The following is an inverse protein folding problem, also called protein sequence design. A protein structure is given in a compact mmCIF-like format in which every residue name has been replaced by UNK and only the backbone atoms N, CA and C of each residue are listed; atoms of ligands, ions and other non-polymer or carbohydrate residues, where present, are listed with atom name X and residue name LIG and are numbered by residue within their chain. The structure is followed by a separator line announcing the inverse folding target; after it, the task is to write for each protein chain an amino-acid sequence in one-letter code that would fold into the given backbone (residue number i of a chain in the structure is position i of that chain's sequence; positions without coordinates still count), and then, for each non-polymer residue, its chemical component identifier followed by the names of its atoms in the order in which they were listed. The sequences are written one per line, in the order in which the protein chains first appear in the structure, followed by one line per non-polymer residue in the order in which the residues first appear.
data_IF_734019080415
#
_entry.id   IF_734019080415
#
_cell.length_a   1.000
_cell.length_b   1.000
_cell.length_c   1.000
_cell.angle_alpha   90.00
_cell.angle_beta   90.00
_cell.angle_gamma   90.00
#
_symmetry.space_group_name_H-M   'P 1'
#
loop_
_entity.id
_entity.type
_entity.pdbx_description
1 polymer ?
#
# COMPACT_ATOMS: atom_id res chain seq x y z
N UNK A 1 25.88 17.70 5.94
CA UNK A 1 26.44 16.39 5.01
C UNK A 1 27.32 15.86 6.51
N UNK A 2 26.97 14.66 7.03
CA UNK A 2 27.59 14.29 8.23
C UNK A 2 28.49 12.93 8.10
N UNK A 3 29.56 12.44 8.20
CA UNK A 3 30.37 11.69 8.68
C UNK A 3 30.45 10.50 9.33
N UNK A 4 30.21 9.06 9.81
CA UNK A 4 30.59 8.49 10.76
C UNK A 4 32.23 9.00 11.51
N UNK A 5 32.50 8.15 12.36
CA UNK A 5 33.42 8.46 12.99
C UNK A 5 34.96 7.81 12.42
N UNK A 6 34.39 6.86 11.16
CA UNK A 6 35.75 6.12 10.19
C UNK A 6 35.75 7.20 8.69
N UNK A 7 34.98 8.75 8.90
CA UNK A 7 35.07 9.59 7.83
C UNK A 7 35.22 8.94 6.46
N UNK A 8 33.44 7.79 6.70
CA UNK A 8 32.85 7.42 5.05
C UNK A 8 31.41 8.18 5.32
N UNK A 9 31.27 8.83 3.37
CA UNK A 9 29.84 9.46 3.71
C UNK A 9 28.58 8.62 4.19
N UNK A 10 27.89 8.46 5.11
CA UNK A 10 26.77 7.82 5.59
C UNK A 10 25.70 7.37 5.03
N UNK A 11 25.68 7.45 3.28
CA UNK A 11 24.56 7.64 2.86
C UNK A 11 25.21 7.11 1.11
N UNK A 12 25.83 6.57 0.87
CA UNK A 12 25.94 5.33 -0.21
C UNK A 12 25.84 3.65 0.07
N UNK A 13 24.88 3.82 -0.13
CA UNK A 13 24.21 2.18 -0.30
C UNK A 13 23.88 1.22 0.78
N UNK A 14 23.46 1.42 1.77
CA UNK A 14 22.97 0.57 2.91
C UNK A 14 21.92 1.21 3.62
N UNK A 15 20.59 1.01 2.80
CA UNK A 15 19.42 1.24 3.80
C UNK A 15 19.19 -0.20 4.35
N UNK A 16 18.94 0.08 5.76
CA UNK A 16 18.22 -1.01 6.54
C UNK A 16 18.37 -2.36 6.70
N UNK A 17 17.82 -2.60 5.66
CA UNK A 17 17.21 -4.17 5.19
C UNK A 17 17.89 -4.71 4.08
N UNK A 18 18.53 -5.10 3.55
CA UNK A 18 19.82 -5.84 2.28
C UNK A 18 19.35 -7.46 2.16
N UNK A 19 18.12 -7.75 2.05
CA UNK A 19 18.01 -9.10 1.48
C UNK A 19 19.28 -9.38 0.71
N UNK A 20 19.66 -10.51 1.21
CA UNK A 20 21.07 -10.76 0.35
C UNK A 20 20.54 -11.57 -0.62
N UNK A 21 21.78 -11.80 -1.83
CA UNK A 21 22.10 -11.18 -3.00
C UNK A 21 21.23 -10.58 -4.00
N UNK A 22 21.49 -9.34 -4.36
CA UNK A 22 20.75 -8.25 -5.16
C UNK A 22 20.66 -9.78 -6.51
N UNK A 23 19.80 -10.05 -6.94
CA UNK A 23 19.22 -11.00 -8.23
C UNK A 23 18.89 -9.61 -8.94
N UNK A 24 19.68 -9.55 -9.94
CA UNK A 24 18.89 -8.69 -11.07
C UNK A 24 17.80 -8.68 -11.59
N UNK A 25 16.78 -8.21 -10.81
CA UNK A 25 15.63 -8.58 -11.91
C UNK A 25 14.11 -7.85 -11.88
N UNK A 26 14.01 -6.95 -10.48
CA UNK A 26 13.06 -6.36 -9.89
C UNK A 26 13.30 -5.14 -8.59
N UNK A 27 12.16 -4.20 -8.86
CA UNK A 27 12.61 -3.06 -7.75
C UNK A 27 12.62 -3.64 -6.43
N UNK A 28 11.25 -4.59 -5.92
CA UNK A 28 11.39 -4.80 -4.41
C UNK A 28 12.60 -5.72 -4.02
N UNK A 29 13.92 -5.75 -4.69
CA UNK A 29 15.06 -6.22 -4.42
C UNK A 29 16.46 -4.97 -4.72
N UNK A 30 15.82 -3.61 -4.60
CA UNK A 30 16.43 -2.61 -4.44
C UNK A 30 15.79 -1.65 -3.47
N UNK A 31 17.08 -1.27 -3.07
CA UNK A 31 16.78 -0.07 -2.29
C UNK A 31 15.88 0.59 -2.65
N UNK A 32 14.68 0.87 -2.10
CA UNK A 32 13.52 1.95 -2.18
C UNK A 32 14.32 3.13 -2.42
N UNK A 33 14.29 3.95 -3.26
CA UNK A 33 14.65 5.74 -4.19
C UNK A 33 14.02 6.12 -2.55
N UNK A 34 14.91 7.14 -2.38
CA UNK A 34 14.13 8.37 -1.27
C UNK A 34 13.32 9.34 -2.07
N UNK A 35 13.60 9.62 -3.01
CA UNK A 35 13.47 10.86 -3.99
C UNK A 35 12.21 10.41 -4.67
N UNK A 36 11.68 9.59 -4.63
CA UNK A 36 10.46 9.47 -5.69
C UNK A 36 9.12 9.65 -4.91
N UNK A 37 8.71 10.36 -3.98
CA UNK A 37 7.45 10.91 -3.33
C UNK A 37 6.53 10.92 -3.88
N UNK A 38 6.28 11.10 -5.42
CA UNK A 38 5.27 11.16 -6.40
C UNK A 38 5.72 10.44 -6.95
N UNK A 39 5.84 9.48 -7.42
CA UNK A 39 6.02 8.34 -8.32
C UNK A 39 6.00 6.88 -7.72
N UNK A 40 5.84 6.99 -6.58
CA UNK A 40 5.28 5.37 -5.56
C UNK A 40 3.62 5.48 -5.55
N UNK A 41 2.22 6.31 -5.61
CA UNK A 41 1.06 6.15 -5.98
C UNK A 41 0.57 5.74 -7.23
N UNK A 42 -0.12 5.00 -6.83
CA UNK A 42 -1.25 4.86 -8.08
C UNK A 42 -2.06 3.88 -7.88
N UNK A 43 -3.50 4.44 -8.81
CA UNK A 43 -4.93 3.49 -8.47
C UNK A 43 -4.80 2.20 -9.33
N UNK A 44 -5.15 1.12 -8.61
CA UNK A 44 -4.86 -0.42 -9.43
C UNK A 44 -5.88 -0.54 -10.38
N UNK A 45 -5.74 -1.25 -11.50
CA UNK A 45 -6.65 -1.24 -13.14
C UNK A 45 -7.63 -2.49 -12.33
N UNK A 46 -7.54 -3.38 -11.34
CA UNK A 46 -8.67 -4.29 -10.42
C UNK A 46 -9.25 -3.53 -9.61
N UNK A 47 -9.09 -1.73 -8.88
CA UNK A 47 -9.89 -1.48 -8.17
C UNK A 47 -11.33 -1.47 -8.47
N UNK A 48 -12.62 -1.38 -8.13
CA UNK A 48 -13.51 -1.69 -8.41
C UNK A 48 -13.46 0.19 -8.38
N UNK A 49 -14.45 0.63 -9.18
CA UNK A 49 -14.94 2.03 -9.10
C UNK A 49 -16.07 2.63 -8.66
N UNK A 50 -16.10 3.54 -8.03
CA UNK A 50 -17.40 4.52 -7.80
C UNK A 50 -18.80 4.79 -9.37
N UNK A 51 -19.75 4.20 -8.55
CA UNK A 51 -20.79 4.10 -9.82
C UNK A 51 -22.00 4.30 -9.38
N UNK A 52 -22.63 5.72 -9.93
CA UNK A 52 -24.07 5.58 -9.33
C UNK A 52 -24.71 5.53 -10.80
N UNK A 53 -25.56 4.86 -10.93
CA UNK A 53 -26.92 4.19 -11.29
C UNK A 53 -27.81 5.26 -11.85
N UNK A 54 -27.65 6.13 -13.13
CA UNK A 54 -28.41 6.99 -13.21
C UNK A 54 -30.32 6.86 -13.42
N UNK A 55 -30.59 5.44 -13.55
CA UNK A 55 -31.90 5.43 -13.60
C UNK A 55 -32.25 4.76 -12.33
N UNK A 56 -31.47 4.41 -11.23
CA UNK A 56 -32.09 3.79 -9.71
C UNK A 56 -30.63 4.72 -9.17
N UNK A 57 -30.95 5.85 -8.48
CA UNK A 57 -29.99 6.50 -7.43
C UNK A 57 -29.62 6.20 -6.51
N UNK A 58 -30.19 4.96 -5.86
CA UNK A 58 -30.20 4.16 -4.65
C UNK A 58 -29.67 2.92 -4.73
N UNK A 59 -28.83 2.82 -6.03
CA UNK A 59 -28.40 1.46 -6.45
C UNK A 59 -26.61 2.48 -7.01
N UNK A 60 -25.88 3.02 -5.76
CA UNK A 60 -24.68 3.41 -5.90
C UNK A 60 -23.42 2.12 -5.40
N UNK A 61 -22.41 2.24 -6.05
CA UNK A 61 -21.52 1.60 -5.29
C UNK A 61 -20.60 2.88 -5.18
N UNK A 62 -19.92 3.04 -4.16
CA UNK A 62 -19.20 4.04 -3.43
C UNK A 62 -18.26 3.58 -2.79
N UNK A 63 -17.17 4.83 -3.03
CA UNK A 63 -15.35 4.23 -2.65
C UNK A 63 -14.94 5.53 -1.82
N UNK A 64 -15.08 5.31 -0.46
CA UNK A 64 -14.77 6.20 0.43
C UNK A 64 -12.88 6.81 0.67
N UNK A 65 -12.33 5.38 0.67
CA UNK A 65 -10.83 6.06 0.58
C UNK A 65 -9.98 4.68 -0.22
N UNK A 66 -8.68 5.16 -0.32
CA UNK A 66 -7.72 4.46 -1.01
C UNK A 66 -6.72 3.73 0.27
N UNK A 67 -5.89 2.65 0.16
CA UNK A 67 -4.94 2.18 0.78
C UNK A 67 -4.31 1.17 0.14
N UNK A 68 -2.69 0.94 0.83
CA UNK A 68 -2.08 0.00 -0.28
C UNK A 68 -2.46 -1.26 -0.65
N UNK A 69 -2.46 -2.11 -1.50
CA UNK A 69 -3.61 -2.83 -2.08
C UNK A 69 -2.67 -4.25 -3.22
N UNK A 70 -1.72 -3.07 -3.84
CA UNK A 70 -0.81 -3.62 -4.82
C UNK A 70 0.35 -4.31 -4.15
N UNK A 71 0.77 -5.50 -4.19
CA UNK A 71 2.25 -6.15 -3.74
C UNK A 71 2.19 -6.03 -2.75
N UNK A 72 1.49 -6.22 -1.62
CA UNK A 72 1.52 -6.15 -0.22
C UNK A 72 2.21 -7.61 0.05
N UNK A 73 3.04 -7.52 0.76
CA UNK A 73 3.97 -8.84 1.48
C UNK A 73 3.10 -9.47 2.59
N UNK A 74 2.72 -10.86 2.72
CA UNK A 74 1.79 -10.87 3.56
C UNK A 74 2.12 -12.25 3.98
N UNK A 75 2.02 -13.21 5.30
CA UNK A 75 1.66 -14.30 5.41
C UNK A 75 1.83 -14.99 4.46
N UNK A 76 1.98 -16.15 4.04
CA UNK A 76 1.43 -17.16 2.80
C UNK A 76 1.57 -18.63 2.94
N UNK A 77 0.60 -19.19 3.94
CA UNK A 77 0.36 -20.64 3.91
C UNK A 77 1.19 -21.84 3.12
N UNK A 78 1.61 -21.66 1.31
CA UNK A 78 1.46 -22.04 0.67
C UNK A 78 0.89 -22.75 -0.24
N UNK A 79 0.87 -23.67 -1.31
CA UNK A 79 -0.06 -25.04 -1.46
C UNK A 79 -0.18 -25.92 -1.26
N UNK A 80 1.43 -26.06 -0.29
CA UNK A 80 1.15 -27.27 0.46
C UNK A 80 0.97 -27.64 2.12
N UNK A 81 0.13 -28.61 2.30
CA UNK A 81 -0.30 -28.98 3.45
C UNK A 81 0.87 -28.98 4.54
N UNK A 82 1.18 -28.23 4.83
CA UNK A 82 2.87 -28.11 5.92
C UNK A 82 3.55 -26.65 6.44
N UNK A 83 2.94 -26.17 5.74
CA UNK A 83 3.39 -24.48 5.93
C UNK A 83 2.51 -23.72 6.94
N UNK A 84 1.49 -24.67 7.60
CA UNK A 84 0.97 -23.69 9.16
C UNK A 84 1.37 -23.42 9.78
N UNK A 85 2.04 -21.87 10.06
CA UNK A 85 2.41 -21.51 10.96
C UNK A 85 4.15 -21.92 11.27
N UNK A 86 4.91 -21.42 10.35
CA UNK A 86 6.09 -21.30 11.04
C UNK A 86 6.44 -20.43 12.24
N UNK A 87 6.92 -21.37 13.61
CA UNK A 87 7.28 -20.50 14.61
C UNK A 87 7.90 -19.36 14.69
N UNK A 88 7.86 -18.10 15.95
CA UNK A 88 8.27 -17.54 15.16
C UNK A 88 10.19 -17.53 15.16
N UNK A 89 10.40 -18.19 16.16
CA UNK A 89 12.14 -18.31 15.83
C UNK A 89 12.79 -19.05 14.62
N UNK A 90 11.65 -19.46 13.23
CA UNK A 90 12.10 -19.79 12.33
C UNK A 90 13.08 -18.77 11.69
N UNK A 91 13.81 -19.68 10.73
CA UNK A 91 14.77 -18.87 10.18
C UNK A 91 14.10 -18.58 9.24
N UNK A 92 13.17 -19.25 8.62
CA UNK A 92 12.11 -19.41 7.02
C UNK A 92 13.35 -19.79 6.49
N UNK A 93 12.67 -20.35 5.22
CA UNK A 93 13.22 -20.93 4.31
C UNK A 93 14.02 -20.05 3.44
N UNK A 94 15.46 -20.44 2.84
CA UNK A 94 16.31 -19.89 1.78
C UNK A 94 15.13 -19.86 0.48
N UNK A 95 15.50 -19.17 -0.39
CA UNK A 95 14.41 -19.40 -1.56
C UNK A 95 15.25 -20.27 -2.74
N UNK A 96 14.45 -21.22 -2.67
CA UNK A 96 14.82 -22.24 -3.29
C UNK A 96 13.29 -22.86 -4.83
N UNK A 97 13.95 -22.08 -6.28
CA UNK A 97 12.27 -22.40 -7.35
C UNK A 97 11.91 -23.63 -6.99
N UNK A 98 13.15 -24.70 -6.34
CA UNK A 98 11.87 -26.22 -6.31
C UNK A 98 11.52 -26.64 -5.28
N UNK A 99 11.21 -25.69 -3.83
CA UNK A 99 10.76 -25.61 -2.69
C UNK A 99 9.24 -24.92 -3.14
N UNK A 100 7.89 -25.23 -1.94
CA UNK A 100 6.96 -24.47 -1.63
C UNK A 100 7.34 -22.99 -1.16
N UNK A 101 6.59 -22.43 -1.77
CA UNK A 101 6.91 -20.68 -1.87
C UNK A 101 7.16 -20.35 -0.45
N UNK A 102 7.59 -19.25 -0.22
CA UNK A 102 8.30 -18.62 0.79
C UNK A 102 6.41 -19.00 2.29
N UNK A 103 7.15 -18.34 3.24
CA UNK A 103 5.91 -18.35 4.37
C UNK A 103 5.45 -16.69 4.21
N UNK A 104 5.75 -15.67 2.93
CA UNK A 104 5.25 -14.89 2.97
C UNK A 104 5.24 -14.38 1.52
N UNK A 105 4.50 -14.47 0.81
CA UNK A 105 4.19 -13.72 -0.58
C UNK A 105 3.04 -11.92 -1.11
N UNK A 106 3.86 -12.07 -2.15
CA UNK A 106 3.45 -10.42 -2.30
C UNK A 106 2.00 -11.12 -3.31
N UNK A 107 0.78 -10.27 -2.97
CA UNK A 107 -0.40 -10.18 -3.27
C UNK A 107 -1.07 -8.69 -3.74
N UNK A 108 -2.20 -9.12 -4.50
CA UNK A 108 -2.71 -7.61 -4.92
C UNK A 108 -4.52 -7.91 -4.86
N UNK A 109 -4.92 -6.61 -4.50
CA UNK A 109 -6.16 -6.66 -4.32
C UNK A 109 -7.15 -5.84 -3.56
N UNK A 110 -8.01 -5.52 -3.65
CA UNK A 110 -8.86 -4.40 -2.45
C UNK A 110 -8.99 -5.89 -0.83
N UNK A 111 -8.27 -6.98 -1.12
CA UNK A 111 -8.49 -7.82 0.07
C UNK A 111 -7.24 -7.07 1.05
N UNK A 112 -6.21 -6.67 0.12
CA UNK A 112 -5.07 -6.24 0.66
C UNK A 112 -5.34 -5.17 0.98
N UNK A 113 -6.29 -3.75 0.15
CA UNK A 113 -6.81 -2.78 0.98
C UNK A 113 -6.75 -2.30 2.16
N UNK A 114 -7.94 -3.62 2.63
CA UNK A 114 -9.19 -3.46 3.64
C UNK A 114 -8.28 -3.92 5.00
N UNK A 115 -7.05 -4.85 4.85
CA UNK A 115 -6.86 -4.95 6.34
C UNK A 115 -6.44 -3.34 6.59
N UNK A 116 -5.33 -2.97 5.94
CA UNK A 116 -5.31 -1.40 6.46
C UNK A 116 -5.99 -0.49 7.16
N UNK A 117 -7.33 -0.28 6.36
CA UNK A 117 -8.48 0.72 7.09
C UNK A 117 -8.79 0.10 7.75
N UNK A 118 -9.20 -1.19 8.02
CA UNK A 118 -9.60 -1.84 9.31
C UNK A 118 -8.56 -1.62 10.19
N UNK A 119 -6.91 -1.89 10.44
CA UNK A 119 -6.38 -1.34 11.45
C UNK A 119 -6.43 0.60 11.70
N UNK A 120 -6.40 0.84 10.60
CA UNK A 120 -6.51 2.24 11.61
C UNK A 120 -8.20 2.79 11.88
N UNK A 121 -8.82 1.94 11.67
CA UNK A 121 -10.39 2.03 12.57
C UNK A 121 -9.85 1.64 13.67
N UNK A 122 -9.09 0.25 13.93
CA UNK A 122 -8.70 0.08 15.27
C UNK A 122 -8.32 0.42 16.15
N UNK A 123 -7.47 1.13 15.73
CA UNK A 123 -6.50 2.17 16.38
C UNK A 123 -7.16 3.48 16.51
N UNK A 124 -8.11 3.92 15.62
CA UNK A 124 -9.13 5.19 16.04
C UNK A 124 -10.02 4.74 17.40
N UNK A 125 -10.23 3.39 17.48
CA UNK A 125 -11.34 2.92 18.44
C UNK A 125 -10.75 2.23 19.67
N UNK A 126 -9.44 2.44 19.47
CA UNK A 126 -8.25 2.23 21.10
C UNK A 126 -8.13 3.16 21.75
N UNK A 127 -8.08 4.19 20.70
CA UNK A 127 -8.45 6.01 21.55
C UNK A 127 -9.45 6.12 21.79
N UNK A 128 -10.84 5.90 21.12
CA UNK A 128 -11.74 5.97 21.43
C UNK A 128 -12.68 5.06 21.57
N UNK A 129 -12.82 4.31 22.36
CA UNK A 129 -14.16 2.91 21.65
C UNK A 129 -15.81 3.75 21.76
N UNK A 130 -15.77 5.34 22.02
CA UNK A 130 -17.49 5.39 21.84
C UNK A 130 -17.89 5.72 20.56
N UNK A 131 -16.56 5.79 19.46
CA UNK A 131 -17.04 6.38 18.45
C UNK A 131 -17.81 5.32 17.68
N UNK A 132 -18.84 6.13 16.56
CA UNK A 132 -19.41 5.27 15.59
C UNK A 132 -18.88 5.27 14.21
N UNK A 133 -19.36 3.89 13.75
CA UNK A 133 -18.85 3.58 12.26
C UNK A 133 -18.88 4.71 11.81
N UNK A 134 -19.84 5.84 11.53
CA UNK A 134 -19.95 7.10 10.72
C UNK A 134 -19.04 8.25 11.04
N UNK A 135 -18.64 8.22 12.58
CA UNK A 135 -17.26 9.31 12.91
C UNK A 135 -15.97 8.39 12.17
N UNK A 136 -16.19 7.15 12.56
CA UNK A 136 -14.59 6.65 12.17
C UNK A 136 -14.54 6.70 10.99
N UNK A 137 -15.79 6.86 9.72
CA UNK A 137 -15.37 6.77 8.07
C UNK A 137 -15.59 8.25 7.93
N UNK A 138 -16.22 9.33 8.94
CA UNK A 138 -15.85 10.73 8.61
C UNK A 138 -14.74 11.09 8.70
N UNK A 139 -14.12 10.91 9.74
CA UNK A 139 -12.76 10.96 9.92
C UNK A 139 -11.40 10.43 8.88
N UNK A 140 -11.39 9.24 8.59
CA UNK A 140 -10.92 8.61 7.40
C UNK A 140 -11.13 9.37 5.90
N UNK A 141 -11.90 10.06 5.75
CA UNK A 141 -12.24 10.41 4.37
C UNK A 141 -11.53 12.02 4.84
N UNK A 142 -11.72 12.61 5.66
CA UNK A 142 -11.47 13.69 5.82
C UNK A 142 -10.04 14.39 6.07
N UNK A 143 -8.91 12.82 6.73
CA UNK A 143 -7.94 13.01 7.06
C UNK A 143 -7.11 12.03 5.70
N UNK A 144 -8.09 11.73 4.95
CA UNK A 144 -7.43 11.18 3.94
C UNK A 144 -6.14 12.19 2.63
N UNK A 145 -5.10 11.95 1.82
CA UNK A 145 -4.50 12.43 1.13
C UNK A 145 -5.15 12.31 -0.58
N UNK A 146 -5.41 13.84 -0.46
CA UNK A 146 -6.44 13.59 -2.21
C UNK A 146 -5.53 13.12 -3.43
N UNK A 147 -6.11 11.92 -3.94
CA UNK A 147 -5.29 11.78 -5.18
C UNK A 147 -5.26 12.54 -6.76
N UNK A 148 -4.85 13.00 -7.59
CA UNK A 148 -5.34 13.43 -8.94
C UNK A 148 -6.84 12.53 -9.40
N UNK A 149 -7.68 13.31 -9.63
CA UNK A 149 -9.38 12.70 -10.30
C UNK A 149 -8.94 13.20 -11.88
N UNK A 150 -8.58 14.33 -12.26
CA UNK A 150 -7.81 14.37 -13.40
C UNK A 150 -7.16 15.27 -13.95
N UNK A 151 -5.96 15.35 -15.27
CA UNK A 151 -5.01 16.21 -15.66
C UNK A 151 -5.57 17.34 -16.40
N UNK A 152 -5.12 18.54 -16.84
CA UNK A 152 -5.28 19.54 -17.42
C UNK A 152 -5.69 18.87 -19.22
N UNK A 153 -7.11 19.12 -19.90
CA UNK A 153 -7.30 18.17 -20.67
C UNK A 153 -7.58 16.96 -21.21
N UNK A 154 -7.43 16.46 -20.04
CA UNK A 154 -7.90 14.64 -19.64
C UNK A 154 -9.11 14.62 -18.93
N UNK A 155 -10.03 13.45 -19.38
CA UNK A 155 -10.98 12.84 -18.55
C UNK A 155 -10.27 11.64 -17.46
N UNK A 156 -9.26 12.09 -17.27
CA UNK A 156 -7.98 10.96 -16.04
C UNK A 156 -6.75 11.23 -15.22
N UNK A 157 -6.69 11.07 -14.50
CA UNK A 157 -5.24 11.03 -13.66
C UNK A 157 -4.12 9.61 -14.11
N UNK A 158 -3.11 9.99 -14.14
CA UNK A 158 -2.40 8.88 -14.45
C UNK A 158 -0.98 9.42 -13.39
N UNK A 159 0.01 8.52 -13.05
CA UNK A 159 1.12 8.29 -12.55
C UNK A 159 2.20 7.73 -13.21
N UNK A 160 3.26 7.96 -12.83
CA UNK A 160 4.57 7.08 -13.11
C UNK A 160 5.18 5.97 -12.00
N UNK A 161 4.95 4.50 -12.10
CA UNK A 161 5.52 4.10 -11.19
C UNK A 161 6.43 3.13 -11.34
N UNK A 162 7.67 2.47 -11.14
CA UNK A 162 8.32 1.72 -10.89
C UNK A 162 7.70 0.37 -10.86
N UNK A 163 7.62 -0.56 -12.02
CA UNK A 163 6.93 -2.10 -12.26
C UNK A 163 7.78 -2.57 -11.57
N UNK A 164 6.69 -3.18 -10.89
CA UNK A 164 7.45 -5.00 -10.22
C UNK A 164 7.56 -5.73 -11.48
N UNK A 165 6.63 -5.91 -12.34
CA UNK A 165 6.72 -6.80 -13.55
C UNK A 165 7.88 -6.85 -14.11
N UNK A 166 8.86 -5.85 -14.18
CA UNK A 166 9.84 -6.05 -14.98
C UNK A 166 10.93 -4.91 -14.34
N UNK A 167 11.72 -5.36 -14.71
CA UNK A 167 13.57 -4.68 -13.90
C UNK A 167 13.61 -3.36 -14.23
N UNK A 168 13.03 -2.20 -13.45
CA UNK A 168 13.87 -1.26 -13.83
C UNK A 168 13.24 0.24 -14.70
N UNK A 169 11.86 -1.18 -14.99
CA UNK A 169 10.61 -0.45 -15.75
C UNK A 169 9.91 0.50 -15.38
N UNK A 170 9.69 1.51 -15.96
CA UNK A 170 8.97 2.52 -15.09
C UNK A 170 7.86 2.67 -16.25
N UNK A 171 6.54 2.43 -15.98
CA UNK A 171 4.97 2.10 -16.13
C UNK A 171 4.27 3.11 -15.28
N UNK A 172 3.24 3.85 -16.70
CA UNK A 172 2.27 4.49 -16.54
C UNK A 172 1.35 3.63 -16.19
N UNK A 173 0.31 4.25 -15.30
CA UNK A 173 -0.91 4.09 -14.22
C UNK A 173 -1.75 4.77 -14.16
N UNK A 174 -2.97 4.40 -15.45
CA UNK A 174 -4.29 5.55 -15.69
C UNK A 174 -5.21 4.99 -14.55
N UNK A 175 -6.16 5.95 -14.23
CA UNK A 175 -7.26 5.92 -13.46
C UNK A 175 -8.36 7.24 -13.93
N UNK A 176 -9.99 7.27 -14.11
CA UNK A 176 -10.60 7.70 -13.74
C UNK A 176 -11.05 8.67 -12.65
N UNK A 177 -11.07 9.29 -12.64
CA UNK A 177 -12.17 10.79 -11.76
C UNK A 177 -12.82 9.74 -10.49
N UNK A 178 -13.44 8.59 -11.02
CA UNK A 178 -14.21 7.79 -9.77
C UNK A 178 -13.80 7.01 -9.26
N UNK A 179 -12.16 6.59 -8.82
CA UNK A 179 -11.46 5.74 -8.67
C UNK A 179 -10.67 6.26 -7.20
N UNK A 180 -10.54 7.07 -6.73
CA UNK A 180 -9.98 8.20 -5.51
C UNK A 180 -10.74 8.05 -4.60
N UNK A 181 -12.04 8.13 -4.74
CA UNK A 181 -12.71 8.19 -3.07
C UNK A 181 -12.55 10.08 -2.85
N UNK A 182 -11.91 9.75 -1.18
CA UNK A 182 -11.58 11.12 -0.92
C UNK A 182 -10.14 10.93 -0.53
N UNK A 183 -9.42 9.90 -1.40
CA UNK A 183 -7.57 9.42 -1.26
C UNK A 183 -7.27 8.40 -0.21
N UNK A 184 -6.02 8.24 -0.43
CA UNK A 184 -4.97 7.87 0.55
C UNK A 184 -5.24 7.87 1.67
N UNK A 185 -5.23 6.59 2.80
CA UNK A 185 -5.47 6.86 4.19
C UNK A 185 -4.06 7.51 4.45
N UNK A 186 -4.43 8.44 5.87
CA UNK A 186 -3.33 9.05 6.66
C UNK A 186 -3.25 8.29 8.05
N UNK A 187 -3.02 7.35 8.67
CA UNK A 187 -3.20 6.93 9.58
C UNK A 187 -2.71 7.79 10.98
N UNK A 188 -1.47 8.24 10.69
CA UNK A 188 -1.32 9.51 12.21
C UNK A 188 -2.42 10.74 12.02
N UNK A 189 -2.08 11.10 10.83
CA UNK A 189 -3.42 12.29 10.87
C UNK A 189 -4.95 11.32 11.24
N UNK A 190 -5.61 10.85 10.62
CA UNK A 190 -7.03 10.00 11.21
C UNK A 190 -6.76 9.79 13.02
N UNK A 191 -5.94 9.20 13.62
CA UNK A 191 -5.55 9.15 15.18
C UNK A 191 -5.21 10.59 15.48
N UNK A 192 -5.02 11.05 14.69
CA UNK A 192 -4.93 12.67 15.70
C UNK A 192 -6.00 13.63 15.78
N UNK A 193 -6.67 13.41 14.73
CA UNK A 193 -8.18 13.96 14.61
C UNK A 193 -8.96 13.67 16.27
N UNK A 194 -8.60 12.60 16.26
CA UNK A 194 -9.32 12.32 17.69
C UNK A 194 -9.54 13.41 18.81
N UNK A 195 -10.07 13.75 19.78
CA UNK A 195 -9.87 14.31 20.72
C UNK A 195 -9.22 13.57 21.90
N UNK A 196 -8.51 13.94 22.58
CA UNK A 196 -7.84 13.45 23.88
C UNK A 196 -9.11 13.12 24.48
N UNK A 197 -9.56 11.91 25.80
CA UNK A 197 -10.74 12.09 26.54
C UNK A 197 -10.07 13.12 27.34
#
# INVERSE_FOLDING_TARGET
MGVDELGAPKYLGTGELVPCPQIRGTWWCQDVAEDIENEISYISYFGSREYVNPAFLNESVELDVVAPGSQILGPYPGDTSGYRHTPWWSQGSTWNPNAPPANYWYVSGTSMATPHVSGVAALMLEKDPDYTQAQVEYILKNTATPLPTAMLGYPFAFNYVRCPFVAGGIYQFCWDENATGAGIIQADEAIAAIPTP
#
